data_IF_016317857086
#
_entry.id   IF_016317857086
#
_cell.length_a   1.000
_cell.length_b   1.000
_cell.length_c   1.000
_cell.angle_alpha   90.00
_cell.angle_beta   90.00
_cell.angle_gamma   90.00
#
_symmetry.space_group_name_H-M   'P 1'
#
loop_
_entity.id
_entity.type
_entity.pdbx_description
1 polymer ?
#
# COMPACT_ATOMS: atom_id res chain seq x y z
N UNK A 1 16.83 0.14 -9.31
CA UNK A 1 16.41 -1.04 -9.13
C UNK A 1 15.05 -1.39 -9.19
N UNK A 2 14.95 -2.74 -9.60
CA UNK A 2 12.93 -3.03 -9.06
C UNK A 2 12.48 -3.50 -8.01
N UNK A 3 11.43 -2.53 -7.71
CA UNK A 3 11.32 -3.04 -5.81
C UNK A 3 10.92 -4.72 -5.29
N UNK A 4 11.60 -5.20 -4.98
CA UNK A 4 11.62 -7.04 -4.42
C UNK A 4 9.79 -6.89 -3.80
N UNK A 5 9.38 -8.21 -4.63
CA UNK A 5 8.10 -8.73 -3.50
C UNK A 5 8.53 -8.95 -2.27
N UNK A 6 7.35 -8.98 -1.31
CA UNK A 6 7.30 -9.87 -0.43
C UNK A 6 6.76 -9.62 1.07
N UNK A 7 6.60 -10.06 2.56
CA UNK A 7 6.09 -9.48 3.53
C UNK A 7 6.47 -8.10 4.09
N UNK A 8 5.87 -7.16 4.40
CA UNK A 8 6.09 -5.84 4.37
C UNK A 8 5.22 -5.17 5.60
N UNK A 9 5.75 -4.20 6.60
CA UNK A 9 4.89 -3.37 7.71
C UNK A 9 4.81 -2.07 6.61
N UNK A 10 3.69 -1.47 6.16
CA UNK A 10 3.88 -0.01 5.68
C UNK A 10 3.60 0.57 5.97
N UNK A 11 4.76 1.97 6.66
CA UNK A 11 4.80 3.12 7.11
C UNK A 11 4.70 4.16 6.18
N UNK A 12 3.73 5.07 6.94
CA UNK A 12 3.56 6.46 6.87
C UNK A 12 4.98 7.34 6.67
N UNK A 13 5.33 7.91 5.60
CA UNK A 13 6.56 9.17 6.24
C UNK A 13 6.02 10.51 6.37
N UNK A 14 5.74 11.32 6.86
CA UNK A 14 5.33 12.09 7.02
C UNK A 14 6.47 13.43 5.65
N UNK A 15 5.80 14.24 5.20
CA UNK A 15 6.81 15.45 4.72
C UNK A 15 8.31 15.64 4.64
N UNK A 16 8.11 16.20 6.28
CA UNK A 16 8.94 17.06 7.05
C UNK A 16 9.89 15.96 7.75
N UNK A 17 9.85 14.75 7.66
CA UNK A 17 10.61 13.55 7.91
C UNK A 17 11.77 13.16 7.30
N UNK A 18 12.97 12.91 8.50
CA UNK A 18 14.26 12.39 7.20
C UNK A 18 14.18 10.68 8.10
N UNK A 19 14.58 9.64 7.28
CA UNK A 19 14.65 8.34 7.43
C UNK A 19 16.24 8.12 7.75
N UNK A 20 16.36 6.99 8.86
CA UNK A 20 15.56 6.28 9.64
C UNK A 20 14.93 7.23 10.61
N UNK A 21 13.50 6.87 11.15
CA UNK A 21 12.84 7.64 11.90
C UNK A 21 12.47 6.13 13.11
N UNK A 22 11.64 6.61 14.01
CA UNK A 22 11.11 5.56 15.18
C UNK A 22 9.69 6.03 15.23
N UNK A 23 9.04 5.21 15.62
CA UNK A 23 7.47 5.14 15.41
C UNK A 23 7.09 5.14 14.00
N UNK A 24 5.68 6.01 14.06
CA UNK A 24 5.20 6.02 12.97
C UNK A 24 3.75 5.66 13.05
N UNK A 25 2.82 5.55 11.62
CA UNK A 25 1.70 5.40 11.79
C UNK A 25 1.57 4.03 10.79
N UNK A 26 1.24 2.84 10.04
CA UNK A 26 1.03 1.71 9.50
C UNK A 26 0.02 1.26 9.00
N UNK A 27 -0.12 0.78 7.57
CA UNK A 27 -1.22 0.55 7.05
C UNK A 27 -2.17 -0.66 7.62
N UNK A 28 -3.15 -0.19 8.17
CA UNK A 28 -3.97 -1.48 9.05
C UNK A 28 -5.13 -1.67 8.02
N UNK A 29 -5.17 -3.08 7.84
CA UNK A 29 -6.40 -3.57 7.83
C UNK A 29 -7.02 -4.11 8.37
N UNK A 30 -8.46 -4.60 8.52
CA UNK A 30 -9.96 -4.84 9.15
C UNK A 30 -10.67 -5.98 8.94
N UNK A 31 -11.23 -5.06 8.67
CA UNK A 31 -12.82 -5.43 8.16
C UNK A 31 -13.16 -5.35 6.56
N UNK A 32 -13.53 -6.13 5.54
CA UNK A 32 -13.18 -6.20 4.40
C UNK A 32 -14.47 -5.32 3.92
N UNK A 33 -14.31 -4.72 2.74
CA UNK A 33 -15.26 -3.39 2.13
C UNK A 33 -14.76 -1.75 3.36
N UNK A 34 -14.03 -1.61 4.22
CA UNK A 34 -13.93 -0.68 4.84
C UNK A 34 -12.61 -0.34 4.49
N UNK A 35 -12.32 0.86 5.02
CA UNK A 35 -10.98 1.59 4.33
C UNK A 35 -10.19 1.05 5.50
N UNK A 36 -8.93 1.16 4.66
CA UNK A 36 -7.35 0.80 4.84
C UNK A 36 -7.25 1.97 6.40
N UNK A 37 -7.40 1.76 7.01
CA UNK A 37 -7.01 3.03 8.20
C UNK A 37 -5.24 2.99 8.34
N UNK A 38 -4.94 3.84 9.12
CA UNK A 38 -3.36 3.97 9.87
C UNK A 38 -3.32 3.68 11.08
N UNK A 39 -2.34 3.01 11.70
CA UNK A 39 -2.26 3.13 13.27
C UNK A 39 -1.14 2.54 13.91
N UNK A 40 -0.55 3.08 14.79
CA UNK A 40 0.94 2.69 15.57
C UNK A 40 0.56 1.28 15.51
N UNK A 41 2.30 0.83 15.13
CA UNK A 41 2.82 -0.72 15.94
C UNK A 41 2.41 -0.77 17.14
N UNK A 42 2.17 -2.37 17.70
CA UNK A 42 1.83 -2.55 18.47
C UNK A 42 0.25 -3.14 18.58
N UNK A 43 0.33 -3.85 19.98
CA UNK A 43 -0.76 -4.66 20.68
C UNK A 43 -1.92 -4.06 20.76
N UNK A 44 -2.42 -2.64 20.71
CA UNK A 44 -3.72 -2.12 20.49
C UNK A 44 -3.62 -1.64 18.68
N UNK A 45 -3.14 -2.61 18.17
CA UNK A 45 -3.57 -2.10 16.45
C UNK A 45 -5.18 -3.28 16.24
N UNK A 46 -5.91 -2.14 15.43
CA UNK A 46 -6.85 -3.00 15.63
C UNK A 46 -7.16 -4.39 14.06
N UNK A 47 -6.21 -4.20 13.70
CA UNK A 47 -5.86 -4.85 12.72
C UNK A 47 -4.77 -5.98 12.12
N UNK A 48 -4.49 -5.97 11.08
CA UNK A 48 -3.29 -6.75 10.27
C UNK A 48 -2.54 -5.43 9.34
N UNK A 49 -1.48 -5.64 9.94
CA UNK A 49 -0.18 -4.94 9.57
C UNK A 49 0.83 -5.25 8.48
N UNK A 50 0.65 -6.23 8.65
CA UNK A 50 1.57 -6.96 7.67
C UNK A 50 0.74 -7.16 6.25
N UNK A 51 1.33 -6.84 4.93
CA UNK A 51 1.06 -7.68 4.08
C UNK A 51 2.08 -7.92 2.40
N UNK A 52 1.52 -8.84 2.31
CA UNK A 52 2.04 -9.42 0.87
C UNK A 52 2.12 -8.49 -0.52
N UNK A 53 3.51 -8.00 -0.81
CA UNK A 53 3.46 -7.23 -1.75
C UNK A 53 4.02 -8.15 -3.21
N UNK A 54 3.45 -8.44 -4.11
CA UNK A 54 3.50 -9.04 -5.29
C UNK A 54 3.81 -8.14 -6.88
N UNK A 55 4.69 -8.21 -7.59
CA UNK A 55 4.72 -8.01 -8.82
C UNK A 55 3.61 -8.72 -9.67
N UNK A 56 3.21 -7.53 -10.33
CA UNK A 56 2.11 -8.29 -11.55
C UNK A 56 2.76 -8.60 -12.50
N UNK A 57 2.70 -9.86 -12.99
CA UNK A 57 3.31 -10.36 -14.07
C UNK A 57 3.17 -9.93 -15.56
N UNK A 58 4.06 -9.31 -16.02
CA UNK A 58 4.38 -8.36 -17.51
C UNK A 58 3.86 -6.98 -17.08
N UNK A 59 3.66 -6.26 -16.22
CA UNK A 59 3.44 -5.17 -15.60
C UNK A 59 4.65 -4.86 -15.10
N UNK A 60 5.84 -3.58 -15.73
CA UNK A 60 6.83 -3.51 -14.52
C UNK A 60 6.61 -2.10 -13.63
N UNK A 61 7.09 -2.76 -12.89
CA UNK A 61 6.98 -1.76 -11.27
C UNK A 61 5.10 -1.66 -10.91
N UNK A 62 4.61 -2.85 -11.73
CA UNK A 62 3.11 -2.93 -10.77
C UNK A 62 3.12 -4.12 -9.67
N UNK A 63 2.58 -3.57 -9.07
CA UNK A 63 2.19 -4.88 -7.68
C UNK A 63 0.58 -4.78 -7.60
N UNK A 64 0.53 -5.73 -6.74
CA UNK A 64 -0.79 -6.15 -5.79
C UNK A 64 -0.26 -5.99 -4.46
N UNK A 65 -0.84 -5.82 -3.00
CA UNK A 65 -1.04 -5.59 -1.97
C UNK A 65 -1.89 -6.07 -1.15
N UNK A 66 -1.73 -7.28 -0.55
CA UNK A 66 -2.92 -8.06 -0.22
C UNK A 66 -2.33 -8.67 1.46
N UNK A 67 -3.19 -9.42 2.14
CA UNK A 67 -2.89 -9.99 3.47
C UNK A 67 -1.71 -10.68 3.00
N UNK A 68 -0.80 -11.38 3.99
CA UNK A 68 0.02 -12.89 3.90
C UNK A 68 -1.12 -14.04 3.76
N UNK A 69 -1.27 -14.65 2.75
CA UNK A 69 -1.40 -15.91 2.17
C UNK A 69 -1.40 -17.12 3.55
N UNK A 70 -2.56 -18.18 3.07
CA UNK A 70 -1.96 -18.77 4.46
C UNK A 70 -0.97 -20.08 4.23
N UNK A 71 -0.04 -20.35 4.87
CA UNK A 71 0.76 -21.54 4.27
C UNK A 71 0.13 -22.73 4.55
N UNK A 72 -0.44 -23.53 3.58
CA UNK A 72 -0.62 -25.16 3.87
C UNK A 72 0.51 -25.80 4.48
N UNK A 73 -0.21 -26.68 5.37
CA UNK A 73 1.35 -27.49 5.96
C UNK A 73 1.42 -28.48 4.78
N UNK A 74 2.51 -28.74 4.41
CA UNK A 74 2.89 -30.03 3.61
C UNK A 74 1.55 -31.18 3.17
N UNK A 75 1.14 -31.51 1.89
CA UNK A 75 0.13 -31.82 2.23
C UNK A 75 -1.15 -32.10 1.94
N UNK A 76 -1.81 -30.72 2.50
CA UNK A 76 -2.65 -30.42 2.73
C UNK A 76 -2.91 -29.45 1.20
N UNK A 77 -3.88 -30.31 0.56
CA UNK A 77 -4.32 -29.32 -0.92
C UNK A 77 -6.15 -28.68 -0.79
N UNK A 78 -5.77 -27.72 -0.17
CA UNK A 78 -6.91 -26.43 -0.16
C UNK A 78 -7.89 -26.35 -1.19
N UNK A 79 -7.62 -27.49 -2.15
CA UNK A 79 -8.27 -26.83 -3.78
C UNK A 79 -8.65 -25.39 -4.26
N UNK A 80 -9.43 -24.62 -3.78
CA UNK A 80 -9.63 -23.38 -3.81
C UNK A 80 -8.75 -22.52 -2.94
N UNK A 81 -7.72 -21.74 -3.00
CA UNK A 81 -7.46 -21.25 -1.65
C UNK A 81 -8.08 -20.42 -1.11
N UNK A 82 -8.39 -19.44 0.39
CA UNK A 82 -9.10 -18.93 0.20
C UNK A 82 -8.76 -17.48 -0.70
N UNK A 83 -10.08 -16.81 -0.83
CA UNK A 83 -9.60 -15.37 -1.44
C UNK A 83 -9.25 -14.34 -0.56
N UNK A 84 -7.58 -13.95 -0.70
CA UNK A 84 -7.19 -12.92 0.47
C UNK A 84 -7.61 -11.77 0.15
N UNK A 85 -8.32 -10.97 1.17
CA UNK A 85 -8.62 -9.47 0.88
C UNK A 85 -7.14 -8.52 0.39
N UNK A 86 -6.88 -7.83 -0.26
CA UNK A 86 -5.94 -6.33 -0.38
C UNK A 86 -6.44 -5.08 -0.17
N UNK A 87 -5.91 -4.29 -0.88
CA UNK A 87 -6.28 -2.92 -1.09
C UNK A 87 -6.70 -2.83 -2.99
N UNK A 88 -8.05 -2.46 -2.57
CA UNK A 88 -8.90 -1.97 -3.38
C UNK A 88 -9.28 -0.30 -3.62
N UNK A 89 -10.21 -0.30 -4.08
CA UNK A 89 -10.82 0.85 -4.47
C UNK A 89 -12.33 0.67 -4.45
N UNK A 90 -13.11 1.27 -3.59
CA UNK A 90 -14.58 1.23 -3.75
C UNK A 90 -15.35 1.89 -4.58
N UNK A 91 -14.85 2.61 -5.47
CA UNK A 91 -15.67 3.37 -6.38
C UNK A 91 -14.89 4.58 -7.03
N UNK A 92 -13.88 4.57 -8.61
CA UNK A 92 -13.49 5.30 -8.75
C UNK A 92 -14.26 6.87 -9.10
N UNK A 93 -14.16 7.55 -8.79
CA UNK A 93 -14.87 8.94 -9.01
C UNK A 93 -13.76 9.81 -8.88
N UNK A 94 -13.93 10.58 -10.49
CA UNK A 94 -12.84 11.65 -10.72
C UNK A 94 -12.98 13.27 -10.09
N UNK A 95 -11.96 13.31 -9.74
CA UNK A 95 -11.87 14.52 -7.82
C UNK A 95 -12.47 14.38 -6.98
N UNK A 96 -12.74 12.87 -6.03
CA UNK A 96 -12.49 12.79 -5.06
C UNK A 96 -11.41 12.02 -4.77
N UNK A 97 -11.56 12.34 -3.16
CA UNK A 97 -10.64 11.41 -2.60
C UNK A 97 -10.80 10.47 -2.11
N UNK A 98 -10.43 9.20 -2.84
CA UNK A 98 -11.33 7.87 -2.90
C UNK A 98 -10.38 6.58 -1.90
N UNK A 99 -11.03 6.46 -0.90
CA UNK A 99 -10.54 5.79 0.45
C UNK A 99 -9.89 4.41 -0.23
N UNK A 100 -8.79 3.57 -0.02
CA UNK A 100 -7.89 2.64 -0.22
C UNK A 100 -9.05 1.66 0.71
N UNK A 101 -9.86 0.42 -0.10
CA UNK A 101 -10.36 -0.31 0.72
C UNK A 101 -9.54 -1.45 1.18
N UNK A 102 -10.29 -2.44 2.02
CA UNK A 102 -9.91 -3.64 1.72
C UNK A 102 -10.92 -4.61 1.24
N UNK A 103 -10.50 -5.10 0.41
CA UNK A 103 -11.17 -5.69 -0.24
C UNK A 103 -11.18 -7.45 -1.69
N UNK A 104 -11.98 -8.11 -1.92
CA UNK A 104 -11.32 -9.03 -2.56
C UNK A 104 -11.30 -8.90 -3.98
N UNK A 105 -11.48 -7.96 -4.23
CA UNK A 105 -11.20 -7.25 -5.91
C UNK A 105 -9.94 -6.50 -5.25
N UNK A 106 -8.96 -6.68 -5.65
CA UNK A 106 -7.10 -6.24 -5.40
C UNK A 106 -6.80 -5.20 -6.42
N UNK A 107 -7.02 -4.15 -6.18
CA UNK A 107 -6.32 -3.11 -7.36
C UNK A 107 -4.74 -3.32 -7.82
N UNK A 108 -4.46 -2.75 -8.78
CA UNK A 108 -3.17 -2.60 -9.19
C UNK A 108 -2.39 -1.97 -8.59
N UNK A 109 -0.68 -1.56 -8.28
CA UNK A 109 -0.92 -0.04 -7.38
C UNK A 109 0.74 -0.21 -8.22
N UNK A 110 1.17 1.01 -9.04
CA UNK A 110 2.47 1.43 -9.44
C UNK A 110 3.45 1.41 -8.09
N UNK A 111 4.70 1.24 -8.01
CA UNK A 111 5.15 1.68 -6.66
C UNK A 111 6.90 1.63 -6.91
N UNK A 112 7.07 3.26 -6.78
CA UNK A 112 7.94 3.80 -7.23
C UNK A 112 9.32 4.23 -6.68
N UNK A 113 10.65 4.02 -6.52
CA UNK A 113 11.50 4.31 -5.36
C UNK A 113 11.84 5.70 -5.24
N UNK A 114 11.52 6.04 -4.65
CA UNK A 114 12.04 7.64 -3.56
C UNK A 114 13.50 7.74 -3.00
N UNK A 115 13.90 6.47 -2.57
CA UNK A 115 14.90 6.58 -1.27
C UNK A 115 14.93 4.87 -1.11
N UNK A 116 15.14 4.00 -2.50
CA UNK A 116 15.77 2.69 -2.17
C UNK A 116 16.45 2.15 -0.84
N UNK A 117 17.57 2.92 -0.67
CA UNK A 117 18.73 2.52 0.77
C UNK A 117 17.74 2.22 1.80
N UNK A 118 16.78 3.43 2.23
CA UNK A 118 16.16 3.33 3.59
C UNK A 118 14.89 2.70 2.91
N UNK A 119 14.21 1.94 1.94
CA UNK A 119 13.01 1.42 1.45
C UNK A 119 12.02 2.35 1.57
N UNK A 120 11.88 3.54 0.86
CA UNK A 120 11.10 4.70 0.98
C UNK A 120 10.77 4.49 -0.62
N UNK A 121 9.45 4.57 -0.62
CA UNK A 121 8.91 4.30 -2.17
C UNK A 121 7.68 5.19 -2.22
N UNK A 122 7.00 5.57 -3.37
CA UNK A 122 5.80 5.95 -3.56
C UNK A 122 5.12 4.71 -4.18
N UNK A 123 3.16 5.13 -3.81
CA UNK A 123 2.39 4.45 -4.29
C UNK A 123 1.57 5.02 -4.77
N UNK A 124 1.02 4.57 -6.01
CA UNK A 124 0.36 5.40 -6.93
C UNK A 124 -0.74 4.39 -7.53
N UNK A 125 -1.93 4.53 -7.95
CA UNK A 125 -2.46 4.22 -9.48
C UNK A 125 -1.84 4.03 -10.49
N UNK A 126 -1.56 3.19 -11.19
CA UNK A 126 -1.12 3.48 -12.62
C UNK A 126 -1.53 4.16 -13.54
N UNK A 127 -0.77 5.16 -14.40
CA UNK A 127 -1.37 6.23 -14.85
C UNK A 127 -2.22 6.22 -15.70
N UNK A 128 -3.38 6.68 -15.62
CA UNK A 128 -4.49 6.32 -16.74
C UNK A 128 -4.87 8.32 -16.77
N UNK A 129 -4.28 8.84 -15.95
CA UNK A 129 -4.83 10.36 -16.30
C UNK A 129 -3.61 11.21 -16.82
N UNK A 130 -3.76 12.07 -17.84
CA UNK A 130 -2.77 13.06 -18.19
C UNK A 130 -2.62 14.40 -17.60
N UNK A 131 -1.54 14.61 -17.03
CA UNK A 131 -1.49 15.77 -16.20
C UNK A 131 -1.59 15.76 -14.74
N UNK A 132 -1.90 14.56 -14.26
CA UNK A 132 -2.48 14.29 -12.63
C UNK A 132 -1.52 12.67 -12.04
N UNK A 133 -1.13 12.69 -11.30
CA UNK A 133 -0.57 11.16 -10.43
C UNK A 133 -1.61 11.10 -8.78
N UNK A 134 -2.23 9.85 -9.32
CA UNK A 134 -2.75 9.34 -8.59
C UNK A 134 -2.22 9.11 -7.14
N UNK A 135 -2.12 9.52 -6.16
CA UNK A 135 -1.34 8.81 -4.83
C UNK A 135 -2.20 8.41 -3.62
N UNK A 136 -0.95 7.18 -3.12
CA UNK A 136 -2.01 6.90 -1.44
C UNK A 136 -1.32 7.46 -0.81
N UNK A 137 -1.86 8.59 -0.05
CA UNK A 137 -1.55 9.41 1.06
C UNK A 137 -2.62 9.03 2.47
N UNK A 138 -1.80 9.37 3.56
CA UNK A 138 -2.65 9.41 4.75
C UNK A 138 -3.44 10.52 4.89
N UNK A 139 -4.82 10.13 5.53
CA UNK A 139 -5.59 11.29 6.34
C UNK A 139 -6.41 11.41 6.87
N UNK A 140 -6.57 11.78 8.29
CA UNK A 140 -7.53 11.40 9.46
C UNK A 140 -7.15 9.67 9.61
N UNK A 141 -6.32 9.08 9.27
CA UNK A 141 -5.79 7.64 10.19
C UNK A 141 -6.43 7.16 8.86
N UNK A 142 -6.68 6.95 7.93
CA UNK A 142 -6.95 6.60 6.64
C UNK A 142 -5.96 6.40 5.35
N UNK A 143 -6.02 5.51 4.93
CA UNK A 143 -5.35 5.22 3.49
C UNK A 143 -6.47 6.08 2.34
N UNK A 144 -6.02 6.68 1.44
CA UNK A 144 -6.81 7.59 0.47
C UNK A 144 -5.88 7.40 -0.84
N UNK A 145 -6.74 7.82 -1.73
CA UNK A 145 -5.70 8.14 -3.05
C UNK A 145 -6.12 9.72 -3.52
N UNK A 146 -5.08 10.35 -3.41
CA UNK A 146 -5.60 11.97 -3.80
C UNK A 146 -4.80 12.51 -5.14
N UNK A 147 -4.93 13.24 -5.85
CA UNK A 147 -4.81 13.26 -7.46
C UNK A 147 -3.69 14.29 -7.42
N UNK A 148 -2.75 14.47 -7.58
CA UNK A 148 -1.45 15.46 -7.78
C UNK A 148 -1.40 15.80 -8.93
N UNK A 149 -1.67 17.39 -9.13
CA UNK A 149 -1.36 17.99 -10.30
C UNK A 149 -0.12 17.73 -11.04
N UNK A 150 0.32 17.75 -12.32
CA UNK A 150 2.34 17.46 -12.86
C UNK A 150 2.72 19.13 -13.07
N UNK A 151 3.17 19.51 -12.64
CA UNK A 151 3.51 20.88 -12.65
C UNK A 151 5.18 21.52 -12.20
N UNK A 152 5.75 22.46 -12.97
CA UNK A 152 6.93 22.39 -12.87
C UNK A 152 7.54 22.29 -11.24
N UNK A 153 6.60 23.27 -10.48
CA UNK A 153 7.19 23.09 -8.78
C UNK A 153 6.49 22.21 -8.15
N UNK A 154 6.40 20.43 -8.48
CA UNK A 154 5.43 20.05 -8.05
C UNK A 154 5.73 19.23 -6.27
N UNK A 155 4.55 20.10 -5.71
CA UNK A 155 4.96 19.47 -4.14
C UNK A 155 5.42 18.03 -4.09
N UNK A 156 6.12 17.83 -3.17
CA UNK A 156 6.87 15.84 -2.99
C UNK A 156 5.63 15.16 -2.36
N UNK A 157 5.19 14.19 -3.16
CA UNK A 157 4.30 13.08 -3.56
C UNK A 157 4.20 12.38 -2.17
N UNK A 158 3.17 11.96 -1.35
CA UNK A 158 3.05 11.03 -0.77
C UNK A 158 4.24 10.14 -0.66
N UNK A 159 4.93 9.80 0.75
CA UNK A 159 5.67 8.39 0.63
C UNK A 159 5.57 7.82 1.98
N UNK A 160 6.09 6.09 1.55
CA UNK A 160 5.73 5.37 2.61
C UNK A 160 6.59 4.14 2.80
N UNK A 161 7.35 3.91 3.80
CA UNK A 161 8.67 2.89 3.86
C UNK A 161 8.08 1.40 4.24
N UNK A 162 8.50 0.55 3.25
CA UNK A 162 8.59 -0.76 3.25
C UNK A 162 9.04 -1.24 4.34
N UNK A 163 8.89 -1.44 5.59
CA UNK A 163 9.88 -2.39 6.41
C UNK A 163 9.45 -4.12 6.63
N UNK A 164 10.69 -4.56 5.61
CA UNK A 164 10.25 -6.04 6.39
C UNK A 164 9.74 -6.45 7.41
N UNK A 165 8.41 -7.21 7.53
CA UNK A 165 8.18 -8.29 8.72
C UNK A 165 9.22 -9.49 8.70
N UNK A 166 9.01 -9.44 10.04
CA UNK A 166 9.75 -11.03 10.44
C UNK A 166 8.68 -11.67 9.62
N UNK A 167 9.46 -13.25 9.71
CA UNK A 167 8.61 -14.38 9.64
C UNK A 167 8.66 -15.23 10.72
#
# INVERSE_FOLDING_TARGET
MTFKGGHYQIRWVPRAIKVPFIGGVYATGDIINAPVLTEALGPSATGEQTWNVQPVEGKPNIYTIAYPGFSAPPGVNLGVGPVLPGWGLRNHRSGHTDPVVLSVHIAEWEITAVDSEHGVYQISEPAELVGAIQAVTEEHDRLCVKSYPVIRDMPALPRWQFVPASN
#
